data_IF_652521122033
#
_entry.id   IF_652521122033
#
_cell.length_a   1.000
_cell.length_b   1.000
_cell.length_c   1.000
_cell.angle_alpha   90.00
_cell.angle_beta   90.00
_cell.angle_gamma   90.00
#
_symmetry.space_group_name_H-M   'P 1'
#
loop_
_entity.id
_entity.type
_entity.pdbx_description
1 polymer ?
#
# COMPACT_ATOMS: atom_id res chain seq x y z
N UNK A 1 -37.40 -52.36 37.96
CA UNK A 1 -36.36 -53.27 37.52
C UNK A 1 -34.90 -52.57 37.21
N UNK A 2 -34.23 -52.84 37.69
CA UNK A 2 -32.40 -52.58 37.66
C UNK A 2 -32.28 -51.10 37.09
N UNK A 3 -31.79 -50.23 38.55
CA UNK A 3 -30.57 -48.96 38.34
C UNK A 3 -29.40 -49.41 37.59
N UNK A 4 -29.12 -48.89 36.32
CA UNK A 4 -27.44 -48.64 35.92
C UNK A 4 -26.93 -47.07 36.22
N UNK A 5 -26.30 -47.03 37.30
CA UNK A 5 -25.47 -45.79 37.41
C UNK A 5 -24.38 -45.85 36.57
N UNK A 6 -24.12 -45.04 35.57
CA UNK A 6 -22.81 -45.02 35.16
C UNK A 6 -21.72 -43.32 35.39
N UNK A 7 -20.98 -43.72 36.26
CA UNK A 7 -19.87 -42.40 36.28
C UNK A 7 -18.81 -42.58 35.81
N UNK A 8 -18.35 -41.45 35.63
CA UNK A 8 -17.08 -41.27 34.94
C UNK A 8 -16.81 -41.03 33.67
N UNK A 9 -16.10 -40.08 33.26
CA UNK A 9 -14.91 -39.12 33.83
C UNK A 9 -14.84 -37.17 33.68
N UNK A 10 -14.41 -36.55 34.25
CA UNK A 10 -14.32 -35.37 34.27
C UNK A 10 -13.03 -35.00 33.70
N UNK A 11 -12.66 -35.10 32.12
CA UNK A 11 -11.65 -34.67 31.92
C UNK A 11 -11.58 -32.65 31.57
N UNK A 12 -10.71 -32.36 32.69
CA UNK A 12 -10.60 -30.83 32.50
C UNK A 12 -9.27 -30.77 31.41
N UNK A 13 -9.62 -29.81 30.84
CA UNK A 13 -8.60 -29.60 30.02
C UNK A 13 -8.02 -28.37 30.28
N UNK A 14 -7.22 -28.13 30.99
CA UNK A 14 -6.09 -26.96 31.36
C UNK A 14 -5.31 -26.50 30.57
N UNK A 15 -6.10 -25.41 29.36
CA UNK A 15 -5.49 -24.59 28.55
C UNK A 15 -4.97 -23.63 29.16
N UNK A 16 -3.45 -23.75 29.61
CA UNK A 16 -2.43 -23.23 29.66
C UNK A 16 -2.55 -22.26 29.08
N UNK A 17 -3.47 -21.41 28.77
CA UNK A 17 -2.78 -19.82 28.14
C UNK A 17 -1.36 -19.31 28.64
N UNK A 18 -0.38 -19.62 27.98
CA UNK A 18 0.70 -18.86 27.98
C UNK A 18 0.57 -17.67 27.36
N UNK A 19 0.57 -16.67 28.23
CA UNK A 19 0.69 -15.32 27.94
C UNK A 19 2.65 -15.46 27.76
N UNK A 20 2.67 -15.61 26.41
CA UNK A 20 4.32 -15.10 25.92
C UNK A 20 4.25 -13.16 26.37
N UNK A 21 4.53 -12.90 27.13
CA UNK A 21 5.24 -11.19 27.18
C UNK A 21 6.48 -11.72 25.96
N UNK A 22 6.25 -10.91 25.18
CA UNK A 22 7.82 -10.53 24.22
C UNK A 22 8.16 -9.31 24.98
N UNK A 23 9.05 -9.73 26.26
CA UNK A 23 10.03 -9.26 26.64
C UNK A 23 10.80 -8.45 25.19
N UNK A 24 11.03 -7.23 25.02
CA UNK A 24 11.89 -6.53 24.07
C UNK A 24 13.31 -6.86 25.05
N UNK A 25 14.16 -7.73 25.33
CA UNK A 25 15.22 -7.70 25.24
C UNK A 25 15.99 -6.28 25.02
N UNK A 26 16.32 -5.16 25.69
CA UNK A 26 16.47 -4.11 25.61
C UNK A 26 17.82 -4.35 25.85
N UNK A 27 18.86 -4.90 25.03
CA UNK A 27 20.53 -5.27 24.65
C UNK A 27 20.85 -3.57 25.45
N UNK A 28 21.53 -3.72 26.23
CA UNK A 28 22.38 -2.21 26.98
C UNK A 28 23.45 -2.48 25.77
N UNK A 29 23.42 -1.71 24.49
CA UNK A 29 24.22 -1.89 24.38
C UNK A 29 24.47 -0.32 23.58
N UNK A 30 25.94 -0.21 24.90
CA UNK A 30 26.07 1.28 25.16
C UNK A 30 26.21 1.69 23.82
N UNK A 31 25.36 3.26 23.88
CA UNK A 31 24.97 3.75 22.66
C UNK A 31 26.18 3.99 22.03
N UNK A 32 26.22 3.70 20.75
CA UNK A 32 27.53 4.16 19.93
C UNK A 32 27.18 5.80 19.79
N UNK A 33 28.67 6.57 20.58
CA UNK A 33 29.07 7.98 20.50
C UNK A 33 28.20 8.23 19.09
N UNK A 34 27.56 8.83 19.15
CA UNK A 34 26.33 10.00 18.40
C UNK A 34 27.34 10.91 17.20
N UNK A 35 28.49 10.01 16.79
CA UNK A 35 29.37 11.10 15.66
C UNK A 35 28.04 11.95 14.89
N UNK A 36 28.82 12.86 14.94
CA UNK A 36 28.44 13.74 13.91
C UNK A 36 27.37 13.58 12.70
N UNK A 37 25.63 13.39 13.20
CA UNK A 37 24.95 12.96 12.33
C UNK A 37 24.96 13.90 11.31
N UNK A 38 25.53 13.62 10.22
CA UNK A 38 25.31 13.95 8.93
C UNK A 38 23.85 14.94 8.76
N UNK A 39 24.51 16.26 8.81
CA UNK A 39 23.08 17.26 8.22
C UNK A 39 22.89 16.55 7.30
N UNK A 40 21.67 15.99 7.10
CA UNK A 40 21.02 16.04 5.70
C UNK A 40 20.35 16.91 5.17
N UNK A 41 21.26 17.12 4.08
CA UNK A 41 21.05 18.50 2.94
C UNK A 41 19.36 18.54 3.21
N UNK A 42 18.28 19.56 3.17
CA UNK A 42 17.24 19.42 3.23
C UNK A 42 16.67 19.35 2.08
N UNK A 43 15.75 18.12 1.41
CA UNK A 43 15.20 18.12 0.21
C UNK A 43 14.83 19.37 -0.56
N UNK A 44 15.33 19.33 -1.58
CA UNK A 44 13.87 20.43 -2.89
C UNK A 44 12.88 20.72 -2.76
N UNK A 45 12.43 21.56 -3.14
CA UNK A 45 10.84 21.89 -2.66
C UNK A 45 10.08 20.84 -3.98
N UNK A 46 8.90 20.00 -3.77
CA UNK A 46 8.77 19.15 -4.67
C UNK A 46 6.91 18.82 -4.83
N UNK A 47 6.11 19.18 -5.46
CA UNK A 47 4.91 18.87 -5.69
C UNK A 47 4.27 17.65 -6.17
N UNK A 48 3.26 17.05 -6.17
CA UNK A 48 2.24 15.97 -6.70
C UNK A 48 1.46 16.54 -7.83
N UNK A 49 1.54 16.56 -8.82
CA UNK A 49 0.14 16.91 -9.37
C UNK A 49 0.04 15.16 -10.39
N UNK A 50 -1.52 14.88 -10.42
CA UNK A 50 -2.65 14.35 -10.60
C UNK A 50 -2.70 14.60 -12.17
N UNK A 51 -3.08 12.96 -12.99
CA UNK A 51 -3.86 13.32 -14.56
C UNK A 51 -4.69 13.10 -14.19
N UNK A 52 -5.95 13.33 -15.23
CA UNK A 52 -6.95 12.96 -15.44
C UNK A 52 -7.58 11.67 -15.09
N UNK A 53 -9.13 11.14 -14.82
CA UNK A 53 -9.12 10.26 -14.36
C UNK A 53 -9.86 9.32 -15.61
N UNK A 54 -8.91 8.25 -15.81
CA UNK A 54 -9.51 7.27 -16.91
C UNK A 54 -9.58 6.11 -16.21
N UNK A 55 -11.31 6.06 -16.98
CA UNK A 55 -12.20 4.80 -17.05
C UNK A 55 -11.77 3.58 -17.65
N UNK A 56 -11.13 2.25 -16.95
CA UNK A 56 -10.93 0.89 -17.72
C UNK A 56 -12.06 -0.04 -17.93
N UNK A 57 -12.55 -0.11 -18.93
CA UNK A 57 -13.64 -1.08 -18.49
C UNK A 57 -13.29 -2.28 -18.35
N UNK A 58 -14.55 -3.19 -17.57
CA UNK A 58 -14.13 -4.82 -17.05
C UNK A 58 -13.19 -5.98 -17.60
N UNK A 59 -12.25 -6.39 -17.48
CA UNK A 59 -11.24 -7.20 -17.65
C UNK A 59 -10.48 -6.43 -19.21
N UNK A 60 -10.62 -5.19 -19.21
CA UNK A 60 -9.73 -4.20 -19.83
C UNK A 60 -8.52 -4.46 -19.29
N UNK A 61 -7.62 -3.32 -20.00
CA UNK A 61 -6.01 -2.64 -20.00
C UNK A 61 -6.25 -1.27 -20.03
N UNK A 62 -5.74 -0.36 -19.74
CA UNK A 62 -5.95 1.39 -19.40
C UNK A 62 -4.76 1.64 -19.31
N UNK A 63 -4.24 2.65 -19.93
CA UNK A 63 -3.51 3.65 -19.21
C UNK A 63 -3.28 5.28 -18.95
N UNK A 64 -2.82 5.92 -17.86
CA UNK A 64 -2.98 6.70 -17.26
C UNK A 64 -1.63 7.37 -17.51
N UNK A 65 -1.61 8.66 -17.61
CA UNK A 65 -0.61 9.47 -17.98
C UNK A 65 -1.11 10.73 -17.29
N UNK A 66 0.71 11.75 -16.78
CA UNK A 66 0.41 12.67 -16.54
C UNK A 66 2.10 13.10 -16.41
N UNK A 67 1.73 14.88 -16.81
CA UNK A 67 3.35 15.60 -16.97
C UNK A 67 3.29 16.55 -15.82
N UNK A 68 4.62 16.89 -15.51
CA UNK A 68 5.10 17.87 -14.90
C UNK A 68 4.76 19.19 -15.06
N UNK A 69 4.75 20.16 -14.56
CA UNK A 69 4.39 21.70 -15.24
C UNK A 69 5.63 21.93 -15.66
N UNK A 70 5.37 23.24 -16.84
CA UNK A 70 6.37 23.40 -17.71
C UNK A 70 7.78 24.08 -16.46
N UNK A 71 9.07 24.11 -16.59
CA UNK A 71 9.81 23.94 -15.54
C UNK A 71 10.74 23.60 -14.75
N UNK A 72 9.91 22.01 -14.66
CA UNK A 72 10.41 21.36 -13.57
C UNK A 72 10.74 20.28 -14.15
N UNK A 73 11.12 18.99 -13.39
CA UNK A 73 11.51 17.86 -13.69
C UNK A 73 10.86 16.57 -12.75
N UNK A 74 10.73 15.75 -13.25
CA UNK A 74 9.91 14.27 -12.77
C UNK A 74 11.22 13.34 -11.96
N UNK A 75 10.54 13.33 -10.79
CA UNK A 75 11.87 12.60 -9.53
C UNK A 75 10.96 11.50 -9.22
N UNK A 76 9.61 10.98 -9.65
CA UNK A 76 9.13 9.91 -9.03
C UNK A 76 7.44 10.48 -9.53
N UNK A 77 6.70 9.12 -9.78
CA UNK A 77 5.49 8.77 -9.12
C UNK A 77 4.72 7.55 -9.13
N UNK A 78 3.45 7.46 -9.83
CA UNK A 78 2.85 6.46 -9.60
C UNK A 78 1.33 6.16 -10.10
N UNK A 79 0.67 5.57 -9.28
CA UNK A 79 -0.97 5.26 -9.69
C UNK A 79 -2.08 5.32 -8.65
N UNK A 80 -3.27 5.70 -8.84
CA UNK A 80 -4.06 5.45 -7.69
C UNK A 80 -5.73 4.30 -8.38
N UNK A 81 -6.27 3.67 -8.32
CA UNK A 81 -6.80 3.40 -8.25
C UNK A 81 -8.48 4.19 -8.00
N UNK A 82 -8.82 4.07 -8.43
CA UNK A 82 -10.38 4.96 -7.59
C UNK A 82 -11.94 4.42 -8.32
N UNK A 83 -12.67 3.86 -7.32
CA UNK A 83 -13.91 3.34 -7.25
C UNK A 83 -14.42 4.39 -8.01
N UNK A 84 -15.50 3.65 -9.03
CA UNK A 84 -16.30 4.63 -9.74
C UNK A 84 -17.63 4.02 -9.62
N UNK A 85 -17.85 2.93 -8.52
CA UNK A 85 -19.56 2.45 -8.76
C UNK A 85 -19.60 2.51 -7.23
N UNK A 86 -20.43 2.68 -6.50
CA UNK A 86 -20.41 2.93 -5.37
C UNK A 86 -21.49 1.41 -4.99
N UNK A 87 -20.50 0.68 -4.02
CA UNK A 87 -21.30 -0.44 -3.55
C UNK A 87 -20.96 -1.86 -4.65
N UNK A 88 -19.87 -1.47 -5.51
CA UNK A 88 -19.14 -2.04 -6.17
C UNK A 88 -18.28 -3.23 -5.47
N UNK A 89 -17.70 -4.69 -5.53
CA UNK A 89 -16.31 -4.91 -4.84
C UNK A 89 -15.25 -3.84 -5.86
N UNK A 90 -14.58 -3.02 -4.90
CA UNK A 90 -13.22 -1.60 -5.55
C UNK A 90 -12.09 -2.72 -5.29
N UNK A 91 -11.62 -2.75 -6.19
CA UNK A 91 -9.83 -2.70 -5.63
C UNK A 91 -9.52 -3.83 -6.72
N UNK A 92 -10.19 -4.34 -7.30
CA UNK A 92 -9.64 -5.27 -8.47
C UNK A 92 -9.23 -4.69 -9.73
N UNK A 93 -8.66 -3.71 -9.85
CA UNK A 93 -7.60 -3.20 -10.60
C UNK A 93 -6.07 -2.92 -10.25
N UNK A 94 -5.29 -3.27 -11.18
CA UNK A 94 -3.66 -3.72 -10.64
C UNK A 94 -3.23 -2.58 -11.68
N UNK A 95 -1.91 -1.90 -11.09
CA UNK A 95 -0.93 -1.57 -11.55
C UNK A 95 -0.04 -2.76 -12.21
N UNK A 96 0.20 -2.86 -13.43
CA UNK A 96 0.74 -4.03 -13.49
C UNK A 96 2.31 -3.33 -14.38
N UNK A 97 2.22 -2.02 -15.05
CA UNK A 97 3.48 -1.32 -14.69
C UNK A 97 3.11 0.11 -14.78
N UNK A 98 4.28 0.75 -14.12
CA UNK A 98 4.25 2.40 -13.75
C UNK A 98 5.80 2.66 -13.97
N UNK A 99 6.31 3.83 -15.00
CA UNK A 99 7.07 3.95 -15.35
C UNK A 99 7.07 5.84 -15.38
N UNK A 100 8.70 6.48 -15.25
CA UNK A 100 8.69 7.94 -15.29
C UNK A 100 9.26 8.16 -16.84
N UNK A 101 8.90 9.44 -17.16
CA UNK A 101 10.35 10.19 -18.22
C UNK A 101 10.73 11.08 -17.36
N UNK A 102 11.32 12.41 -17.81
CA UNK A 102 11.71 13.46 -17.50
C UNK A 102 10.75 14.53 -17.05
N UNK A 103 9.92 14.09 -17.93
CA UNK A 103 8.59 15.57 -17.69
C UNK A 103 7.62 14.80 -17.56
N UNK A 104 7.34 13.98 -16.70
CA UNK A 104 5.89 12.87 -16.78
C UNK A 104 6.25 11.58 -16.33
N UNK A 105 4.98 11.02 -15.77
CA UNK A 105 4.92 9.73 -15.25
C UNK A 105 3.42 8.40 -15.86
N UNK A 106 3.89 7.17 -16.26
CA UNK A 106 2.41 6.28 -16.75
C UNK A 106 2.16 5.56 -16.14
N UNK A 107 1.06 5.46 -15.94
CA UNK A 107 1.04 4.05 -15.48
C UNK A 107 0.33 3.01 -16.19
N UNK A 108 -0.06 1.68 -16.26
CA UNK A 108 -0.75 0.83 -16.94
C UNK A 108 -1.71 -0.16 -16.16
N UNK A 109 -2.74 -0.28 -16.03
CA UNK A 109 -4.04 -1.00 -15.31
C UNK A 109 -4.35 -2.01 -15.90
N UNK A 110 -4.51 -3.26 -15.23
CA UNK A 110 -5.41 -4.19 -15.40
C UNK A 110 -6.89 -4.41 -15.03
N UNK A 111 -7.91 -3.79 -15.29
CA UNK A 111 -9.08 -3.81 -14.45
C UNK A 111 -9.52 -5.47 -14.28
N UNK A 112 -9.80 -6.42 -13.27
CA UNK A 112 -9.85 -8.17 -12.95
C UNK A 112 -11.26 -7.85 -12.48
N UNK A 113 -11.85 -6.70 -12.07
CA UNK A 113 -12.92 -6.48 -12.12
C UNK A 113 -13.91 -6.70 -12.95
N UNK A 114 -15.75 -7.11 -12.62
CA UNK A 114 -16.59 -7.35 -13.38
C UNK A 114 -17.29 -6.14 -13.84
N UNK A 115 -16.84 -4.59 -12.72
CA UNK A 115 -17.14 -3.66 -13.42
C UNK A 115 -16.29 -2.65 -13.77
N UNK A 116 -16.36 -1.85 -14.62
CA UNK A 116 -15.54 -0.36 -14.95
C UNK A 116 -14.77 0.17 -13.48
N UNK A 117 -13.60 0.63 -13.41
CA UNK A 117 -13.07 1.22 -12.31
C UNK A 117 -12.35 2.28 -13.01
N UNK A 118 -11.89 3.47 -11.97
CA UNK A 118 -10.90 4.72 -12.70
C UNK A 118 -9.40 4.34 -12.49
N UNK A 119 -8.71 4.94 -12.72
CA UNK A 119 -7.24 5.07 -12.71
C UNK A 119 -6.70 6.61 -12.76
N UNK A 120 -5.91 7.39 -12.07
CA UNK A 120 -5.25 8.33 -12.26
C UNK A 120 -3.87 8.40 -12.05
N UNK A 121 -3.08 8.35 -12.98
CA UNK A 121 -1.71 8.56 -12.65
C UNK A 121 -1.27 10.23 -11.92
N UNK A 122 -0.16 9.71 -11.31
CA UNK A 122 0.52 10.69 -10.15
C UNK A 122 2.29 11.40 -10.44
N UNK A 123 2.64 12.65 -10.80
CA UNK A 123 3.93 12.50 -11.09
C UNK A 123 4.58 13.36 -9.65
N UNK A 124 5.47 13.31 -8.88
CA UNK A 124 6.44 13.90 -8.31
C UNK A 124 7.28 14.92 -8.82
N UNK A 125 7.09 16.23 -9.02
CA UNK A 125 7.77 17.50 -9.89
C UNK A 125 8.47 18.55 -9.03
N UNK A 126 9.84 18.15 -8.99
CA UNK A 126 10.58 19.06 -8.74
C UNK A 126 11.50 20.45 -9.23
N UNK A 127 11.76 21.43 -9.12
CA UNK A 127 13.04 22.38 -9.75
C UNK A 127 14.42 21.88 -10.01
N UNK A 128 14.57 21.67 -10.95
CA UNK A 128 16.32 20.85 -11.04
C UNK A 128 17.43 21.90 -10.28
#
# INVERSE_FOLDING_TARGET
MRRIKVAALTAAALLTAGAGVAVARNADSGAPVQGDRAVSKAAAPFQRTFGDLVTVAAGQIGNATVSCPAGTVSTGGGGVNVGLVAGADTGRSFIIASFGGTTGWQVTVRNTNTVQEGIRAFVVCTTP
#
